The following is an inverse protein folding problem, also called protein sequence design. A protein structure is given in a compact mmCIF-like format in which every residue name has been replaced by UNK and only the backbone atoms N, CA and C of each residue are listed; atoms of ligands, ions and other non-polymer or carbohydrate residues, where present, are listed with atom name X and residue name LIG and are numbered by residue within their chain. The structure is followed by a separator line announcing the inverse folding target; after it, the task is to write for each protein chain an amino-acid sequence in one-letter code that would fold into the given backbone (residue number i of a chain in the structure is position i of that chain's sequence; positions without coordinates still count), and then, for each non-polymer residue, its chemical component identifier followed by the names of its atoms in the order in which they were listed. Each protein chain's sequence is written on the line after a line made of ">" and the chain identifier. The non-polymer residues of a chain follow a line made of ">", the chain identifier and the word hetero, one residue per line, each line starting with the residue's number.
data_IF_172750997988
#
_entry.id   IF_172750997988
#
_cell.length_a   1.000
_cell.length_b   1.000
_cell.length_c   1.000
_cell.angle_alpha   90.00
_cell.angle_beta   90.00
_cell.angle_gamma   90.00
#
_symmetry.space_group_name_H-M   'P 1'
#
loop_
_entity.id
_entity.type
_entity.pdbx_description
1 polymer ?
#
# COMPACT_ATOMS: atom_id res chain seq x y z
N UNK A 1 0.96 13.21 1.51
CA UNK A 1 1.59 13.40 0.17
C UNK A 1 0.62 11.91 -0.19
N UNK A 2 0.00 12.11 -1.76
CA UNK A 2 -0.21 10.94 -2.00
C UNK A 2 0.44 9.89 -3.03
N UNK A 3 0.46 8.67 -2.89
CA UNK A 3 1.81 7.87 -3.44
C UNK A 3 0.54 6.59 -4.04
N UNK A 4 1.56 6.34 -5.28
CA UNK A 4 1.03 5.38 -5.38
C UNK A 4 1.93 4.05 -6.01
N UNK A 5 1.61 2.92 -5.59
CA UNK A 5 2.59 1.93 -4.83
C UNK A 5 2.33 0.66 -6.19
N UNK A 6 3.12 -0.36 -6.34
CA UNK A 6 3.38 -1.30 -7.06
C UNK A 6 3.51 -2.28 -6.39
N UNK A 7 2.52 -3.25 -5.69
CA UNK A 7 3.21 -4.38 -4.42
C UNK A 7 3.64 -5.91 -5.51
N UNK A 8 4.92 -6.62 -5.45
CA UNK A 8 4.98 -7.55 -6.22
C UNK A 8 4.94 -9.06 -5.27
N UNK A 9 4.21 -9.43 -5.43
CA UNK A 9 3.16 -10.74 -4.30
C UNK A 9 4.05 -12.03 -4.69
N UNK A 10 4.79 -12.50 -3.29
CA UNK A 10 5.07 -14.14 -3.45
C UNK A 10 4.67 -14.64 -3.02
N UNK A 11 2.73 -14.44 -2.37
CA UNK A 11 1.61 -15.22 -2.19
C UNK A 11 0.76 -15.26 -3.13
N UNK A 12 -0.79 -15.59 -3.36
CA UNK A 12 -1.37 -15.17 -3.94
C UNK A 12 -2.06 -14.00 -3.69
N UNK A 13 -2.75 -13.49 -4.73
CA UNK A 13 -3.38 -12.09 -4.42
C UNK A 13 -4.73 -12.15 -3.15
N UNK A 14 -5.08 -13.25 -3.63
CA UNK A 14 -6.34 -13.43 -2.19
C UNK A 14 -5.50 -13.23 -1.09
N UNK A 15 -4.62 -14.01 -0.62
CA UNK A 15 -4.34 -13.98 0.77
C UNK A 15 -3.39 -12.77 1.01
N UNK A 16 -2.68 -12.18 0.25
CA UNK A 16 -2.08 -10.43 0.44
C UNK A 16 -3.51 -9.97 0.64
N UNK A 17 -4.39 -9.96 -0.19
CA UNK A 17 -5.23 -9.04 0.02
C UNK A 17 -6.01 -8.84 1.61
N UNK A 18 -6.45 -10.47 1.83
CA UNK A 18 -7.00 -10.58 3.30
C UNK A 18 -5.96 -10.13 4.44
N UNK A 19 -4.58 -9.73 4.08
CA UNK A 19 -3.54 -9.09 4.83
C UNK A 19 -4.08 -7.83 4.64
N UNK A 20 -3.82 -7.21 3.79
CA UNK A 20 -4.07 -5.97 3.63
C UNK A 20 -5.30 -4.92 3.89
N UNK A 21 -6.19 -5.96 3.95
CA UNK A 21 -7.78 -5.49 4.10
C UNK A 21 -7.82 -5.67 6.08
N UNK A 22 -7.18 -6.83 6.52
CA UNK A 22 -6.76 -6.70 8.26
C UNK A 22 -6.35 -5.30 8.66
N UNK A 23 -5.24 -5.15 7.73
CA UNK A 23 -4.58 -4.09 8.31
C UNK A 23 -5.49 -2.88 8.41
N UNK A 24 -6.23 -2.42 7.48
CA UNK A 24 -6.81 -1.00 7.96
C UNK A 24 -7.18 -0.28 8.94
N UNK A 25 -7.75 -0.20 9.63
CA UNK A 25 -7.16 0.03 10.79
C UNK A 25 -5.59 0.80 11.19
N UNK A 26 -4.87 0.12 11.38
CA UNK A 26 -3.17 0.57 11.48
C UNK A 26 -3.33 1.39 10.39
N UNK A 27 -3.23 1.34 9.16
CA UNK A 27 -3.29 2.41 7.75
C UNK A 27 -4.00 3.34 7.89
N UNK A 28 -5.01 3.60 8.53
CA UNK A 28 -6.33 4.60 8.68
C UNK A 28 -5.26 6.34 9.53
N UNK A 29 -4.11 5.44 10.22
CA UNK A 29 -3.31 6.07 11.19
C UNK A 29 -2.40 7.02 10.53
N UNK A 30 -2.25 6.50 8.95
CA UNK A 30 -1.24 7.17 7.78
C UNK A 30 -1.47 7.80 6.94
N UNK A 31 -2.33 7.82 6.86
CA UNK A 31 -3.21 8.02 5.21
C UNK A 31 -4.55 8.32 5.43
N UNK A 32 -5.79 8.74 4.61
CA UNK A 32 -7.01 8.90 4.66
C UNK A 32 -7.89 7.27 3.82
N UNK A 33 -7.60 6.79 4.61
CA UNK A 33 -8.33 5.23 3.89
C UNK A 33 -9.46 5.04 3.52
N UNK A 34 -9.78 5.80 3.89
CA UNK A 34 -11.55 6.38 3.45
C UNK A 34 -11.21 6.99 1.82
N UNK A 35 -10.33 7.17 1.33
CA UNK A 35 -9.96 7.10 -0.24
C UNK A 35 -8.86 6.33 -0.28
N UNK A 36 -8.32 5.57 -0.05
CA UNK A 36 -7.71 3.95 0.13
C UNK A 36 -8.28 3.31 -1.03
N UNK A 37 -7.29 3.20 -2.65
CA UNK A 37 -7.66 2.59 -3.47
C UNK A 37 -6.91 1.44 -4.01
N UNK A 38 -7.12 0.25 -4.06
CA UNK A 38 -6.68 -0.78 -4.24
C UNK A 38 -6.79 -1.90 -5.43
N UNK A 39 -6.30 -2.80 -6.55
CA UNK A 39 -6.55 -2.84 -7.37
C UNK A 39 -5.77 -4.63 -7.67
N UNK A 40 -6.87 -5.27 -8.03
CA UNK A 40 -5.27 -6.63 -8.62
C UNK A 40 -5.05 -6.17 -10.42
N UNK A 41 -3.75 -6.13 -10.35
CA UNK A 41 -3.54 -6.17 -12.17
C UNK A 41 -3.02 -7.64 -12.35
N UNK A 42 -2.62 -8.53 -11.50
CA UNK A 42 -2.50 -9.93 -11.77
C UNK A 42 -2.67 -10.84 -10.49
N UNK A 43 -2.38 -12.22 -10.72
CA UNK A 43 -2.16 -13.37 -9.38
C UNK A 43 -1.10 -12.59 -8.32
N UNK A 44 0.08 -11.66 -8.96
CA UNK A 44 1.24 -11.89 -8.30
C UNK A 44 1.35 -9.88 -8.03
N UNK A 45 0.62 -9.30 -8.70
CA UNK A 45 0.57 -7.70 -8.59
C UNK A 45 -0.27 -7.11 -7.66
N UNK A 46 -0.23 -6.01 -7.38
CA UNK A 46 -1.29 -5.00 -6.81
C UNK A 46 -1.11 -3.94 -6.88
N UNK A 47 -1.80 -2.97 -7.51
CA UNK A 47 -1.96 -1.63 -7.34
C UNK A 47 -2.56 -0.70 -5.92
N UNK A 48 -2.08 -0.37 -5.45
CA UNK A 48 -2.57 0.63 -4.06
C UNK A 48 -1.87 2.25 -4.07
N UNK A 49 -3.22 2.79 -3.82
CA UNK A 49 -3.22 4.17 -3.88
C UNK A 49 -3.54 5.03 -2.46
N UNK A 50 -2.84 5.29 -1.98
CA UNK A 50 -2.56 6.08 -0.87
C UNK A 50 -2.90 7.86 -0.52
N UNK A 51 -3.84 8.15 -0.13
CA UNK A 51 -3.72 9.80 -0.11
C UNK A 51 -3.72 10.55 0.82
N UNK A 52 -2.97 11.46 1.20
CA UNK A 52 -2.84 12.25 2.39
C UNK A 52 -1.96 11.44 3.44
N UNK A 53 -0.79 11.09 3.15
CA UNK A 53 -0.20 10.19 3.90
C UNK A 53 0.84 10.64 4.89
N UNK A 54 1.06 10.26 5.92
CA UNK A 54 1.64 10.60 6.84
C UNK A 54 3.18 10.05 6.22
N UNK A 55 4.22 10.64 6.08
CA UNK A 55 5.41 10.21 5.24
C UNK A 55 6.42 9.82 6.91
N UNK A 56 6.07 10.16 8.02
CA UNK A 56 6.92 10.10 9.14
C UNK A 56 6.48 9.01 9.67
N UNK A 57 5.29 8.77 10.14
CA UNK A 57 4.38 7.76 10.15
C UNK A 57 4.73 6.43 9.64
N UNK A 58 4.38 6.48 8.11
CA UNK A 58 4.69 5.27 7.15
C UNK A 58 6.13 4.79 7.52
N UNK A 59 7.44 5.76 7.51
CA UNK A 59 8.88 5.20 7.88
C UNK A 59 8.81 4.67 9.12
N UNK A 60 8.19 5.05 9.81
CA UNK A 60 8.29 4.43 11.12
C UNK A 60 7.72 2.95 11.21
N UNK A 61 6.22 3.02 10.64
CA UNK A 61 5.76 1.47 10.29
C UNK A 61 6.80 0.62 9.41
N UNK A 62 7.10 0.92 8.12
CA UNK A 62 8.27 0.29 7.27
C UNK A 62 9.44 -0.38 8.11
N UNK A 63 9.60 0.75 8.93
CA UNK A 63 11.20 -0.33 10.13
C UNK A 63 10.46 -0.93 11.01
N UNK A 64 9.16 -1.22 11.54
CA UNK A 64 9.30 -1.57 12.53
C UNK A 64 8.80 -3.61 12.29
N UNK A 65 9.85 -4.46 13.10
CA UNK A 65 10.02 -5.35 12.58
C UNK A 65 9.00 -6.20 12.46
N UNK A 66 8.16 -5.92 13.53
CA UNK A 66 6.70 -6.79 13.52
C UNK A 66 5.83 -6.84 11.76
N UNK A 67 5.85 -5.30 11.60
CA UNK A 67 5.49 -5.27 10.39
C UNK A 67 5.97 -6.04 8.96
N UNK A 68 7.68 -6.05 9.45
CA UNK A 68 8.56 -6.87 8.37
C UNK A 68 8.35 -7.88 8.26
N UNK A 69 8.04 -8.92 9.57
CA UNK A 69 7.62 -10.17 9.71
C UNK A 69 6.26 -10.50 9.05
N UNK A 70 5.19 -9.58 9.21
CA UNK A 70 3.85 -9.97 9.16
C UNK A 70 3.54 -9.98 7.28
N UNK A 71 4.63 -9.23 6.86
CA UNK A 71 4.73 -8.40 5.65
C UNK A 71 5.85 -9.49 4.41
N UNK A 72 6.85 -10.59 4.95
CA UNK A 72 7.56 -10.64 4.57
C UNK A 72 7.41 -11.85 3.63
N UNK A 73 6.15 -12.84 3.89
CA UNK A 73 5.83 -13.58 3.22
C UNK A 73 4.90 -13.87 2.07
N UNK A 74 4.03 -12.14 2.25
CA UNK A 74 2.87 -12.34 1.03
C UNK A 74 3.95 -11.00 -0.08
N UNK A 75 5.07 -10.25 0.42
CA UNK A 75 5.53 -9.20 -0.36
C UNK A 75 7.15 -10.26 -0.94
N UNK A 76 7.35 -9.08 -2.13
CA UNK A 76 8.50 -9.48 -2.72
C UNK A 76 9.39 -8.25 -2.28
N UNK A 77 8.46 -6.85 -3.28
CA UNK A 77 9.00 -5.36 -3.37
C UNK A 77 8.16 -4.68 -3.06
N UNK A 78 8.56 -3.32 -3.16
CA UNK A 78 7.37 -2.12 -3.50
C UNK A 78 8.30 -1.47 -4.74
N UNK A 79 7.21 -1.07 -5.35
CA UNK A 79 7.52 0.41 -6.49
C UNK A 79 6.73 1.61 -6.43
N UNK A 80 7.61 2.05 -5.43
CA UNK A 80 6.54 3.64 -4.86
C UNK A 80 6.76 4.78 -5.70
N UNK A 81 5.41 5.42 -6.16
CA UNK A 81 5.71 6.47 -7.07
C UNK A 81 5.04 7.56 -6.09
N UNK A 82 5.64 9.16 -6.20
CA UNK A 82 4.61 10.16 -5.40
C UNK A 82 3.28 10.27 -7.14
N UNK A 83 2.25 10.56 -6.76
CA UNK A 83 1.14 11.19 -7.36
C UNK A 83 0.64 12.55 -7.25
N UNK A 84 0.20 13.49 -8.08
CA UNK A 84 -0.59 14.83 -7.67
C UNK A 84 -1.76 14.89 -8.68
N UNK A 85 -2.72 15.33 -8.27
CA UNK A 85 -3.51 15.58 -9.21
C UNK A 85 -3.73 16.44 -10.41
N UNK A 86 -4.23 15.94 -11.53
CA UNK A 86 -3.73 16.63 -12.61
C UNK A 86 -5.19 17.01 -13.02
N UNK A 87 -5.44 18.12 -13.55
CA UNK A 87 -6.79 18.96 -14.37
C UNK A 87 -6.97 17.98 -15.92
N UNK A 88 -7.80 17.75 -16.38
CA UNK A 88 -7.80 17.40 -17.83
C UNK A 88 -7.07 17.94 -18.78
N UNK A 89 -6.40 17.37 -19.29
CA UNK A 89 -5.63 17.92 -20.68
C UNK A 89 -6.88 18.44 -21.97
N UNK A 90 -6.55 19.24 -22.15
CA UNK A 90 -6.83 20.53 -22.83
C UNK A 90 -6.85 19.63 -24.54
#
# INVERSE_FOLDING_TARGET
>A
MDLMITAHIKSSYEEWKGLFDADAGPRGDLCDEARTMVGKVDERTAIIALFDVDMAALGQRLNDPEFQKMTEPYVDRHDVYTIEPMAPPG
#
